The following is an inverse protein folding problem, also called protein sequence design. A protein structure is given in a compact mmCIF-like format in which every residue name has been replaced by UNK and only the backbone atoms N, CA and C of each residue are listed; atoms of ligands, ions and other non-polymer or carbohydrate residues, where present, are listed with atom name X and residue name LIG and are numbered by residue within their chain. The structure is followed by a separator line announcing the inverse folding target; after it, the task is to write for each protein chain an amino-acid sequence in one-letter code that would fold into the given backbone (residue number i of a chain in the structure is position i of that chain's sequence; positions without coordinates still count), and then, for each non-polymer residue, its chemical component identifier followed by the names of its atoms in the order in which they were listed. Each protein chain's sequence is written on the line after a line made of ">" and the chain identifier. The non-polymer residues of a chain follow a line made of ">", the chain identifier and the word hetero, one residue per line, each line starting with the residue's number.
data_IF_733428913713
#
_entry.id   IF_733428913713
#
_cell.length_a   1.000
_cell.length_b   1.000
_cell.length_c   1.000
_cell.angle_alpha   90.00
_cell.angle_beta   90.00
_cell.angle_gamma   90.00
#
_symmetry.space_group_name_H-M   'P 1'
#
loop_
_entity.id
_entity.type
_entity.pdbx_description
1 polymer ?
#
# COMPACT_ATOMS: atom_id res chain seq x y z
N UNK A 1 27.22 18.35 -22.32
CA UNK A 1 28.53 17.02 -21.32
C UNK A 1 27.01 15.88 -21.42
N UNK A 2 27.63 14.68 -21.97
CA UNK A 2 27.39 13.95 -21.91
C UNK A 2 27.52 12.88 -20.58
N UNK A 3 26.70 12.98 -19.46
CA UNK A 3 26.97 12.42 -18.34
C UNK A 3 26.82 11.03 -17.92
N UNK A 4 28.46 10.72 -17.67
CA UNK A 4 28.56 8.84 -17.36
C UNK A 4 27.78 8.23 -16.72
N UNK A 5 26.65 7.60 -17.66
CA UNK A 5 25.43 6.96 -16.71
C UNK A 5 26.18 6.13 -15.84
N UNK A 6 26.22 5.62 -14.59
CA UNK A 6 26.49 4.96 -13.73
C UNK A 6 25.67 3.75 -14.00
N UNK A 7 26.72 2.79 -14.09
CA UNK A 7 25.98 1.34 -14.17
C UNK A 7 25.61 0.45 -12.93
N UNK A 8 24.34 0.12 -12.64
CA UNK A 8 24.18 -0.36 -11.37
C UNK A 8 23.70 -2.19 -12.07
N UNK A 9 23.97 -2.76 -11.40
CA UNK A 9 24.14 -4.19 -11.21
C UNK A 9 22.35 -4.20 -11.20
N UNK A 10 21.94 -5.63 -11.50
CA UNK A 10 20.37 -5.43 -11.56
C UNK A 10 19.85 -6.21 -10.05
N UNK A 11 20.81 -7.30 -9.49
CA UNK A 11 20.93 -7.49 -8.15
C UNK A 11 20.80 -5.91 -7.02
N UNK A 12 21.62 -5.35 -7.46
CA UNK A 12 21.71 -3.97 -6.82
C UNK A 12 20.37 -3.11 -6.66
N UNK A 13 19.44 -3.64 -7.78
CA UNK A 13 18.43 -2.39 -7.97
C UNK A 13 17.43 -3.00 -7.20
N UNK A 14 17.58 -4.44 -7.60
CA UNK A 14 16.20 -5.33 -6.75
C UNK A 14 16.38 -5.04 -5.34
N UNK A 15 17.99 -5.21 -4.66
CA UNK A 15 18.05 -4.92 -3.28
C UNK A 15 17.48 -3.94 -2.49
N UNK A 16 17.60 -2.80 -3.39
CA UNK A 16 16.76 -1.47 -3.59
C UNK A 16 15.51 -0.98 -3.75
N UNK A 17 15.01 -1.77 -4.26
CA UNK A 17 13.43 -2.19 -4.43
C UNK A 17 12.38 -2.78 -3.00
N UNK A 18 13.56 -3.74 -2.77
CA UNK A 18 13.16 -5.09 -1.59
C UNK A 18 13.47 -4.54 -0.11
N UNK A 19 13.92 -3.32 -0.17
CA UNK A 19 14.08 -2.47 0.94
C UNK A 19 13.67 -1.34 1.51
N UNK A 20 12.96 -0.64 -0.08
CA UNK A 20 11.49 0.31 -0.17
C UNK A 20 10.29 -0.66 0.00
N UNK A 21 9.97 -2.20 -0.30
CA UNK A 21 8.63 -2.68 0.02
C UNK A 21 8.47 -3.03 1.16
N UNK A 22 9.91 -4.22 1.88
CA UNK A 22 9.85 -4.16 3.03
C UNK A 22 10.08 -3.24 4.48
N UNK A 23 10.34 -2.21 3.99
CA UNK A 23 10.68 -1.34 5.07
C UNK A 23 9.73 -0.23 5.12
N UNK A 24 8.85 0.39 5.50
CA UNK A 24 8.37 1.39 5.70
C UNK A 24 9.08 2.86 5.20
N UNK A 25 10.09 2.74 5.09
CA UNK A 25 11.16 3.79 4.39
C UNK A 25 10.82 4.37 3.22
N UNK A 26 11.00 5.81 2.91
CA UNK A 26 10.27 6.79 1.46
C UNK A 26 11.37 6.47 0.64
N UNK A 27 11.04 6.58 -0.52
CA UNK A 27 11.93 6.11 -1.76
C UNK A 27 13.21 6.92 -1.78
N UNK A 28 12.89 8.48 -0.80
CA UNK A 28 13.77 9.63 -1.09
C UNK A 28 14.79 8.99 -0.08
N UNK A 29 14.50 8.81 1.54
CA UNK A 29 15.42 8.34 2.12
C UNK A 29 16.20 7.07 1.53
N UNK A 30 15.76 5.76 0.89
CA UNK A 30 16.69 4.72 0.38
C UNK A 30 17.53 5.26 -0.79
N UNK A 31 17.42 6.09 -1.63
CA UNK A 31 17.55 6.75 -2.91
C UNK A 31 19.03 7.57 -1.62
N UNK A 32 18.51 8.45 -0.99
CA UNK A 32 19.76 9.28 -0.74
C UNK A 32 20.82 8.25 1.09
N UNK A 33 20.49 7.57 0.95
CA UNK A 33 21.45 6.66 1.84
C UNK A 33 22.03 5.86 0.76
N UNK A 34 21.61 5.26 -0.19
CA UNK A 34 22.17 4.56 -1.45
C UNK A 34 23.08 4.71 -2.29
N UNK A 35 23.16 6.74 -2.27
CA UNK A 35 23.37 7.44 -3.50
C UNK A 35 23.64 7.73 -4.93
N UNK A 36 21.29 7.16 -4.82
CA UNK A 36 20.71 6.47 -6.10
C UNK A 36 20.16 8.28 -6.25
N UNK A 37 19.88 8.53 -7.61
CA UNK A 37 18.56 9.33 -8.01
C UNK A 37 17.54 8.85 -7.55
N UNK A 38 16.62 9.45 -6.54
CA UNK A 38 15.21 9.15 -6.64
C UNK A 38 14.32 8.82 -7.38
N UNK A 39 14.28 9.86 -8.37
CA UNK A 39 13.78 9.33 -9.73
C UNK A 39 13.92 8.01 -10.57
N UNK A 40 15.38 8.13 -10.31
CA UNK A 40 16.11 6.16 -10.64
C UNK A 40 15.35 5.14 -10.25
N UNK A 41 15.28 5.40 -9.09
CA UNK A 41 14.87 4.66 -7.96
C UNK A 41 13.55 3.91 -8.05
N UNK A 42 12.27 4.73 -8.03
CA UNK A 42 11.06 5.03 -8.64
C UNK A 42 10.84 4.04 -9.98
N UNK A 43 11.93 5.01 -10.66
CA UNK A 43 11.63 4.02 -12.39
C UNK A 43 11.73 2.77 -12.36
N UNK A 44 13.16 2.22 -11.26
CA UNK A 44 12.93 0.58 -11.15
C UNK A 44 11.98 -0.24 -9.79
N UNK A 45 11.48 0.33 -9.12
CA UNK A 45 10.61 0.19 -8.27
C UNK A 45 9.25 -0.24 -8.95
N UNK A 46 9.00 0.86 -10.44
CA UNK A 46 8.12 0.30 -11.04
C UNK A 46 8.10 -0.81 -11.71
N UNK A 47 9.37 -0.77 -12.44
CA UNK A 47 9.58 -2.15 -13.01
C UNK A 47 9.45 -3.48 -12.22
N UNK A 48 9.98 -3.38 -10.65
CA UNK A 48 9.88 -4.73 -9.81
C UNK A 48 8.83 -4.62 -9.27
N UNK A 49 7.88 -3.67 -9.29
CA UNK A 49 6.21 -4.24 -9.41
C UNK A 49 5.63 -4.59 -10.37
N UNK A 50 5.99 -4.23 -11.49
CA UNK A 50 5.50 -4.61 -13.15
C UNK A 50 5.31 -6.23 -13.09
N UNK A 51 7.04 -6.66 -12.73
CA UNK A 51 7.64 -8.04 -12.86
C UNK A 51 6.78 -9.04 -11.63
N UNK A 52 5.78 -8.33 -11.19
CA UNK A 52 5.10 -9.36 -9.99
C UNK A 52 5.89 -9.35 -8.51
N UNK A 53 7.20 -9.01 -7.99
CA UNK A 53 7.58 -9.45 -7.19
C UNK A 53 7.37 -8.08 -6.03
N UNK A 54 6.29 -7.37 -6.13
CA UNK A 54 5.53 -6.84 -5.36
C UNK A 54 4.10 -6.68 -5.11
N UNK A 55 3.56 -7.13 -4.32
CA UNK A 55 2.28 -6.37 -4.46
C UNK A 55 2.08 -4.78 -4.84
N UNK A 56 1.33 -4.55 -5.68
CA UNK A 56 0.31 -3.07 -6.23
C UNK A 56 0.55 -2.02 -5.08
N UNK A 57 1.04 -1.53 -4.62
CA UNK A 57 1.04 -0.76 -3.54
C UNK A 57 0.88 0.62 -4.29
N UNK A 58 -0.53 0.97 -4.62
CA UNK A 58 -1.25 1.76 -5.47
C UNK A 58 -1.08 3.45 -4.72
N UNK A 59 0.25 3.98 -4.95
CA UNK A 59 1.35 4.79 -4.44
C UNK A 59 0.84 5.91 -5.28
N UNK A 60 -0.24 6.31 -5.63
CA UNK A 60 -0.63 6.93 -6.54
C UNK A 60 -2.32 7.58 -6.41
N UNK A 61 -2.23 8.84 -6.72
CA UNK A 61 -4.05 9.07 -6.22
C UNK A 61 -4.81 8.45 -6.44
N UNK A 62 -5.54 7.64 -6.29
CA UNK A 62 -6.76 6.96 -6.23
C UNK A 62 -7.18 6.97 -7.42
N UNK A 63 -7.53 6.43 -8.51
CA UNK A 63 -8.56 6.89 -9.45
C UNK A 63 -9.96 7.14 -9.42
N UNK A 64 -10.56 7.80 -9.73
CA UNK A 64 -12.16 7.88 -9.91
C UNK A 64 -12.53 7.25 -9.67
N UNK A 65 -12.57 6.42 -10.41
CA UNK A 65 -13.40 4.72 -9.75
C UNK A 65 -12.95 3.74 -8.42
N UNK A 66 -11.47 3.78 -8.12
CA UNK A 66 -10.94 3.24 -6.94
C UNK A 66 -11.80 4.03 -5.48
N UNK A 67 -11.93 5.57 -5.59
CA UNK A 67 -11.98 7.07 -4.67
C UNK A 67 -13.61 6.23 -4.63
N UNK A 68 -14.66 5.38 -5.73
CA UNK A 68 -16.30 5.80 -5.40
C UNK A 68 -16.17 4.43 -5.14
N UNK A 69 -15.42 3.41 -5.00
CA UNK A 69 -15.21 1.94 -4.49
C UNK A 69 -14.91 2.02 -3.14
N UNK A 70 -13.72 2.77 -2.63
CA UNK A 70 -13.68 3.11 -1.50
C UNK A 70 -15.16 3.61 -0.41
N UNK A 71 -15.33 4.81 -0.65
CA UNK A 71 -16.49 5.08 -0.23
C UNK A 71 -17.75 3.82 -0.29
N UNK A 72 -17.68 3.55 -1.18
CA UNK A 72 -19.09 2.58 -1.38
C UNK A 72 -18.88 1.14 0.00
N UNK A 73 -17.55 0.90 0.00
CA UNK A 73 -17.15 -0.13 1.01
C UNK A 73 -17.38 1.02 2.55
N UNK A 74 -17.16 2.04 2.83
CA UNK A 74 -16.87 2.49 3.92
C UNK A 74 -18.34 2.92 4.07
N UNK A 75 -19.44 2.81 3.54
CA UNK A 75 -20.78 2.76 3.65
C UNK A 75 -21.04 1.78 3.97
N UNK A 76 -20.92 0.46 3.31
CA UNK A 76 -21.48 -1.02 3.99
C UNK A 76 -21.16 -1.31 5.12
N UNK A 77 -19.30 -0.45 5.25
CA UNK A 77 -19.17 -1.00 6.78
C UNK A 77 -19.23 -0.72 7.95
N UNK A 78 -20.31 0.66 7.31
CA UNK A 78 -21.07 1.36 8.74
C UNK A 78 -22.45 0.56 9.11
N UNK A 79 -22.73 0.43 8.03
CA UNK A 79 -23.79 -0.72 8.00
C UNK A 79 -24.35 -1.42 8.49
N UNK A 80 -23.24 -2.36 8.43
CA UNK A 80 -22.59 -3.76 8.73
C UNK A 80 -22.36 -3.37 10.59
N UNK A 81 -21.37 -2.51 10.75
CA UNK A 81 -21.36 -2.43 12.15
C UNK A 81 -22.59 -2.18 12.98
N UNK A 82 -23.59 -1.22 12.37
CA UNK A 82 -24.46 -0.82 13.17
C UNK A 82 -25.64 -2.35 13.17
N UNK A 83 -25.72 -3.07 12.31
CA UNK A 83 -26.55 -4.13 12.42
C UNK A 83 -25.61 -4.77 13.41
N UNK A 84 -24.63 -5.10 13.43
CA UNK A 84 -23.77 -6.16 13.98
C UNK A 84 -24.11 -5.51 15.82
N UNK A 85 -24.07 -3.89 15.78
CA UNK A 85 -24.36 -3.44 16.93
C UNK A 85 -25.90 -4.22 17.60
N UNK A 86 -26.58 -3.55 16.61
CA UNK A 86 -27.84 -3.60 17.23
C UNK A 86 -28.59 -5.39 17.60
N UNK A 87 -27.81 -6.18 16.88
CA UNK A 87 -27.97 -8.16 17.31
C UNK A 87 -26.99 -8.18 18.20
N UNK A 88 -25.87 -7.60 18.73
CA UNK A 88 -25.38 -8.12 20.17
C UNK A 88 -26.30 -7.06 21.18
N UNK A 89 -27.10 -5.81 20.26
CA UNK A 89 -27.80 -5.75 21.88
C UNK A 89 -29.14 -6.27 21.92
N UNK A 90 -29.40 -7.24 21.12
CA UNK A 90 -30.88 -7.61 21.18
C UNK A 90 -30.65 -9.30 21.96
N UNK A 91 -29.10 -9.88 21.10
CA UNK A 91 -28.64 -10.95 22.21
C UNK A 91 -28.57 -10.96 23.68
N UNK A 92 -27.74 -9.41 24.31
CA UNK A 92 -27.85 -9.37 25.59
C UNK A 92 -29.30 -9.22 25.90
N UNK A 93 -29.98 -8.77 25.37
CA UNK A 93 -31.50 -8.32 25.97
C UNK A 93 -31.92 -9.85 26.17
N UNK A 94 -31.96 -10.76 24.95
CA UNK A 94 -32.49 -11.91 25.60
C UNK A 94 -31.87 -12.44 26.43
N UNK A 95 -30.41 -12.62 26.77
CA UNK A 95 -29.63 -13.59 27.57
C UNK A 95 -29.95 -12.65 28.98
N UNK A 96 -30.84 -11.76 29.31
CA UNK A 96 -30.99 -10.94 30.94
C UNK A 96 -32.07 -11.48 30.98
N UNK A 97 -33.27 -12.52 30.17
CA UNK A 97 -34.26 -12.66 30.67
C UNK A 97 -34.16 -14.04 31.19
N UNK A 98 -33.76 -14.45 31.84
CA UNK A 98 -34.24 -16.16 32.75
C UNK A 98 -35.67 -16.34 32.46
N UNK A 99 -35.85 -17.14 31.92
CA UNK A 99 -37.24 -17.69 32.47
C UNK A 99 -37.47 -18.24 33.17
#
# INVERSE_FOLDING_TARGET
>A
MSASRRRFTQEFKDELCEEVVSTSKTIKAVADENGVGAETLRTWLKKYRAAGHAPEEQDGPLSVSERARLKELERENRELKAEAAFLKKAAAYFAREPR
#
